data_IF_918241966354
#
_entry.id   IF_918241966354
#
_cell.length_a   1.000
_cell.length_b   1.000
_cell.length_c   1.000
_cell.angle_alpha   90.00
_cell.angle_beta   90.00
_cell.angle_gamma   90.00
#
_symmetry.space_group_name_H-M   'P 1'
#
loop_
_entity.id
_entity.type
_entity.pdbx_description
1 polymer ?
#
# COMPACT_ATOMS: atom_id res chain seq x y z
N UNK A 1 11.20 11.27 6.62
CA UNK A 1 10.18 11.01 5.20
C UNK A 1 10.85 10.35 4.53
N UNK A 2 9.97 9.64 3.78
CA UNK A 2 10.50 8.47 2.74
C UNK A 2 9.98 9.15 1.34
N UNK A 3 11.12 8.43 0.45
CA UNK A 3 10.83 8.93 -1.27
C UNK A 3 10.25 7.83 -1.98
N UNK A 4 9.28 8.19 -2.77
CA UNK A 4 8.90 7.64 -3.60
C UNK A 4 10.28 6.71 -4.39
N UNK A 5 10.20 5.25 -4.82
CA UNK A 5 11.74 4.83 -5.01
C UNK A 5 11.34 4.92 -6.96
N UNK A 6 10.03 4.94 -7.60
CA UNK A 6 10.14 5.53 -8.89
C UNK A 6 10.51 7.03 -9.22
N UNK A 7 9.86 8.08 -8.23
CA UNK A 7 9.89 9.16 -8.77
C UNK A 7 10.85 10.20 -7.97
N UNK A 8 10.97 9.54 -6.54
CA UNK A 8 11.87 10.50 -5.86
C UNK A 8 10.96 11.68 -5.10
N UNK A 9 9.75 11.57 -5.70
CA UNK A 9 8.57 12.26 -4.61
C UNK A 9 8.37 11.71 -2.78
N UNK A 10 8.14 12.86 -2.11
CA UNK A 10 7.75 12.35 -0.94
C UNK A 10 6.59 11.45 -0.78
N UNK A 11 6.77 10.47 0.32
CA UNK A 11 5.60 9.32 0.49
C UNK A 11 4.87 10.24 2.01
N UNK A 12 3.59 9.43 1.71
CA UNK A 12 2.80 9.74 3.10
C UNK A 12 1.88 8.15 3.64
N UNK A 13 2.02 8.07 4.86
CA UNK A 13 0.79 7.08 5.34
C UNK A 13 -0.33 7.48 5.26
N UNK A 14 -0.83 6.27 4.65
CA UNK A 14 -2.76 6.24 4.35
C UNK A 14 -2.70 4.88 3.99
N UNK A 15 -4.41 4.35 3.78
CA UNK A 15 -4.57 3.28 3.60
C UNK A 15 -4.78 3.16 1.93
N UNK A 16 -4.63 1.95 1.15
CA UNK A 16 -4.72 1.54 0.19
C UNK A 16 -5.57 0.54 -0.12
N UNK A 17 -5.75 0.15 -1.03
CA UNK A 17 -6.85 -0.63 -1.74
C UNK A 17 -6.53 -1.79 -2.97
N UNK A 18 -6.40 -2.91 -2.59
CA UNK A 18 -5.84 -3.80 -3.94
C UNK A 18 -7.78 -4.70 -4.00
N UNK A 19 -7.97 -4.89 -5.45
CA UNK A 19 -9.20 -5.74 -5.68
C UNK A 19 -8.75 -6.94 -6.32
N UNK A 20 -9.34 -7.71 -5.97
CA UNK A 20 -8.72 -9.40 -6.15
C UNK A 20 -10.03 -9.60 -6.37
N UNK A 21 -9.85 -10.27 -8.12
CA UNK A 21 -11.54 -10.59 -8.89
C UNK A 21 -10.69 -12.12 -8.85
N UNK A 22 -11.92 -13.17 -8.55
CA UNK A 22 -11.96 -14.76 -8.15
C UNK A 22 -12.96 -15.32 -9.41
N UNK A 23 -12.82 -15.89 -9.85
CA UNK A 23 -14.39 -16.82 -10.34
C UNK A 23 -15.67 -16.17 -10.13
N UNK A 24 -15.87 -16.54 -8.53
CA UNK A 24 -16.99 -16.30 -7.63
C UNK A 24 -17.18 -15.03 -7.15
N UNK A 25 -16.00 -14.42 -6.72
CA UNK A 25 -16.53 -13.65 -5.74
C UNK A 25 -15.11 -12.29 -6.38
N UNK A 26 -15.76 -10.48 -6.01
CA UNK A 26 -14.48 -9.62 -5.60
C UNK A 26 -14.51 -9.31 -4.75
N UNK A 27 -12.92 -9.47 -4.21
CA UNK A 27 -12.62 -8.93 -3.10
C UNK A 27 -12.28 -7.73 -3.20
N UNK A 28 -12.39 -6.47 -2.34
CA UNK A 28 -12.24 -5.59 -1.81
C UNK A 28 -10.95 -5.64 -0.41
N UNK A 29 -9.55 -5.24 -0.86
CA UNK A 29 -8.43 -5.32 0.72
C UNK A 29 -8.03 -4.08 0.74
N UNK A 30 -8.61 -3.54 1.84
CA UNK A 30 -7.83 -2.29 2.52
C UNK A 30 -6.79 -2.44 3.36
N UNK A 31 -5.77 -1.54 3.29
CA UNK A 31 -4.28 -1.79 4.23
C UNK A 31 -3.49 -1.22 4.29
N UNK A 32 -3.28 -0.95 5.52
CA UNK A 32 -2.12 0.04 5.54
C UNK A 32 -1.26 0.31 4.31
N UNK A 33 -0.47 1.89 3.82
CA UNK A 33 0.28 1.79 3.11
C UNK A 33 1.38 2.93 3.38
N UNK A 34 2.38 3.24 2.59
CA UNK A 34 3.22 4.36 2.17
C UNK A 34 2.82 4.81 0.64
N UNK A 35 1.93 5.82 0.64
CA UNK A 35 1.35 6.26 -0.84
C UNK A 35 2.33 7.44 -0.86
N UNK A 36 2.99 7.74 -2.37
CA UNK A 36 3.31 8.67 -3.00
C UNK A 36 2.54 10.01 -4.06
N UNK A 37 2.90 11.07 -3.16
CA UNK A 37 2.11 12.56 -3.49
C UNK A 37 2.29 12.52 -4.98
N UNK A 38 2.58 11.70 -5.51
CA UNK A 38 3.25 12.28 -7.11
C UNK A 38 2.98 10.83 -8.22
N UNK A 39 3.89 9.85 -7.79
CA UNK A 39 3.37 8.39 -8.36
C UNK A 39 2.64 7.67 -7.73
N UNK A 40 1.66 7.35 -8.78
CA UNK A 40 0.67 5.86 -8.16
C UNK A 40 1.39 5.06 -7.39
N UNK A 41 2.58 4.89 -6.92
CA UNK A 41 3.41 3.74 -6.38
C UNK A 41 2.50 4.16 -4.89
N UNK A 42 2.59 2.68 -4.18
CA UNK A 42 2.55 2.38 -2.83
C UNK A 42 3.41 1.27 -2.62
N UNK A 43 3.60 1.20 -0.75
CA UNK A 43 4.25 0.29 -0.72
C UNK A 43 3.27 0.22 0.80
N UNK A 44 2.99 -1.17 0.79
CA UNK A 44 1.89 -2.06 2.02
C UNK A 44 3.07 -1.90 3.18
N UNK A 45 2.62 -1.91 4.52
CA UNK A 45 2.84 -1.88 5.76
C UNK A 45 2.94 -2.97 5.98
N UNK A 46 3.45 -3.70 6.50
CA UNK A 46 3.41 -4.83 7.28
C UNK A 46 4.02 -5.03 8.81
N UNK A 47 2.94 -4.55 9.71
CA UNK A 47 3.23 -4.62 10.75
C UNK A 47 3.10 -6.41 11.32
N UNK A 48 4.23 -6.14 11.51
CA UNK A 48 5.18 -7.50 12.05
C UNK A 48 3.92 -8.47 12.88
N UNK A 49 3.80 -9.69 12.76
CA UNK A 49 3.61 -10.83 13.60
C UNK A 49 4.70 -10.44 14.52
N UNK A 50 4.22 -10.01 15.62
CA UNK A 50 5.08 -10.79 16.58
C UNK A 50 5.30 -11.92 17.38
N UNK A 51 5.97 -12.87 16.26
CA UNK A 51 6.23 -13.99 16.88
C UNK A 51 7.04 -13.89 17.97
N UNK A 52 6.16 -14.13 19.12
CA UNK A 52 6.40 -14.87 20.84
C UNK A 52 5.93 -15.51 21.20
#
# INVERSE_FOLDING_TARGET
MRKCPHCGSEMYEDAAEDIEITPKELILNSFPAWICENCVYYEKIVEGDEDD
#
